data_IF_343568118087
#
_entry.id   IF_343568118087
#
_cell.length_a   1.000
_cell.length_b   1.000
_cell.length_c   1.000
_cell.angle_alpha   90.00
_cell.angle_beta   90.00
_cell.angle_gamma   90.00
#
_symmetry.space_group_name_H-M   'P 1'
#
loop_
_entity.id
_entity.type
_entity.pdbx_description
1 polymer ?
#
# COMPACT_ATOMS: atom_id res chain seq x y z
N UNK A 1 -21.51 31.66 37.92
CA UNK A 1 -21.55 31.81 36.87
C UNK A 1 -20.32 30.61 36.12
N UNK A 2 -21.09 29.94 35.61
CA UNK A 2 -20.00 28.57 34.13
C UNK A 2 -19.22 29.55 33.89
N UNK A 3 -17.79 29.54 33.37
CA UNK A 3 -17.46 30.30 32.28
C UNK A 3 -17.87 29.90 30.68
N UNK A 4 -17.70 30.35 30.12
CA UNK A 4 -18.37 30.12 28.66
C UNK A 4 -17.85 29.28 27.88
N UNK A 5 -17.87 28.19 27.66
CA UNK A 5 -17.50 26.97 26.73
C UNK A 5 -16.83 27.73 25.56
N UNK A 6 -15.26 27.64 25.26
CA UNK A 6 -15.13 27.96 24.01
C UNK A 6 -15.19 27.13 23.11
N UNK A 7 -15.73 27.43 22.20
CA UNK A 7 -16.61 27.06 21.03
C UNK A 7 -15.04 26.07 20.23
N UNK A 8 -15.84 24.29 19.80
CA UNK A 8 -15.62 23.48 19.52
C UNK A 8 -14.76 24.15 18.13
N UNK A 9 -13.61 23.84 17.47
CA UNK A 9 -12.48 24.26 16.62
C UNK A 9 -14.02 23.54 15.50
N UNK A 10 -14.02 24.92 14.58
CA UNK A 10 -14.67 24.22 12.93
C UNK A 10 -14.02 22.96 12.78
N UNK A 11 -15.19 22.00 12.62
CA UNK A 11 -14.40 20.91 12.06
C UNK A 11 -14.11 21.26 10.86
N UNK A 12 -12.82 20.76 10.36
CA UNK A 12 -12.13 20.48 8.88
C UNK A 12 -13.25 19.88 7.69
N UNK A 13 -13.75 20.61 6.91
CA UNK A 13 -14.41 20.07 6.02
C UNK A 13 -13.65 19.12 5.54
N UNK A 14 -14.41 17.82 5.39
CA UNK A 14 -14.21 16.35 4.53
C UNK A 14 -13.97 16.81 3.31
N UNK A 15 -12.62 16.14 2.47
CA UNK A 15 -12.38 16.66 0.90
C UNK A 15 -13.88 15.67 0.56
N UNK A 16 -14.50 15.85 -0.35
CA UNK A 16 -15.24 15.06 -1.10
C UNK A 16 -14.46 14.91 -2.24
N UNK A 17 -14.76 13.48 -2.53
CA UNK A 17 -13.98 13.36 -4.18
C UNK A 17 -15.17 13.52 -5.29
N UNK A 18 -15.31 13.28 -6.30
CA UNK A 18 -15.88 13.73 -7.63
C UNK A 18 -15.62 12.97 -8.67
N UNK A 19 -16.03 11.84 -9.01
CA UNK A 19 -16.28 11.37 -10.29
C UNK A 19 -16.31 11.34 -11.27
N UNK A 20 -17.10 12.30 -12.00
CA UNK A 20 -16.46 13.17 -13.09
C UNK A 20 -17.80 12.41 -13.90
N UNK A 21 -18.91 11.53 -13.60
CA UNK A 21 -19.61 10.22 -14.36
C UNK A 21 -20.46 11.14 -14.93
N UNK A 22 -21.08 12.20 -14.27
CA UNK A 22 -22.54 13.04 -15.01
C UNK A 22 -23.54 12.17 -15.81
N UNK A 23 -22.83 12.43 -16.80
CA UNK A 23 -23.50 12.19 -18.11
C UNK A 23 -22.91 10.93 -18.97
N UNK A 24 -22.29 10.06 -18.25
CA UNK A 24 -21.75 8.87 -18.85
C UNK A 24 -22.75 7.34 -17.91
N UNK A 25 -22.51 6.19 -18.94
CA UNK A 25 -23.92 5.29 -18.48
C UNK A 25 -22.21 4.07 -18.26
N UNK A 26 -22.13 2.82 -17.93
CA UNK A 26 -21.58 1.46 -17.58
C UNK A 26 -22.88 0.61 -18.16
N UNK A 27 -21.67 -0.79 -18.17
CA UNK A 27 -22.66 -1.89 -18.42
C UNK A 27 -23.22 -2.35 -17.15
N UNK A 28 -24.67 -2.79 -17.11
CA UNK A 28 -25.10 -2.99 -15.84
C UNK A 28 -24.71 -3.60 -14.51
N UNK A 29 -23.87 -4.76 -15.21
CA UNK A 29 -23.40 -5.36 -14.20
C UNK A 29 -22.10 -4.10 -13.51
N UNK A 30 -20.96 -3.74 -14.38
CA UNK A 30 -19.85 -2.47 -13.39
C UNK A 30 -20.86 -1.18 -12.93
N UNK A 31 -21.90 -0.78 -13.61
CA UNK A 31 -22.56 0.45 -13.17
C UNK A 31 -23.18 -0.06 -11.63
N UNK A 32 -23.63 -1.63 -11.52
CA UNK A 32 -24.38 -1.61 -10.05
C UNK A 32 -22.79 -2.05 -9.02
N UNK A 33 -21.63 -2.44 -9.38
CA UNK A 33 -20.72 -2.77 -8.51
C UNK A 33 -20.25 -1.26 -8.70
N UNK A 34 -19.67 -0.18 -9.37
CA UNK A 34 -19.48 1.08 -8.99
C UNK A 34 -20.33 1.74 -7.91
N UNK A 35 -21.79 1.51 -7.97
CA UNK A 35 -22.97 2.12 -7.17
C UNK A 35 -22.75 1.62 -5.77
N UNK A 36 -22.50 0.16 -5.85
CA UNK A 36 -22.20 -0.72 -4.54
C UNK A 36 -20.79 -0.37 -3.52
N UNK A 37 -19.91 -0.16 -4.85
CA UNK A 37 -18.48 -0.22 -3.85
C UNK A 37 -18.36 1.38 -3.69
N UNK A 38 -18.70 2.26 -4.90
CA UNK A 38 -17.81 3.56 -4.94
C UNK A 38 -18.94 4.77 -5.04
N UNK A 39 -20.15 5.15 -5.60
CA UNK A 39 -20.78 5.86 -5.07
C UNK A 39 -21.82 5.98 -3.93
N UNK A 40 -22.75 4.86 -3.72
CA UNK A 40 -23.43 4.64 -2.67
C UNK A 40 -22.33 5.24 -1.25
N UNK A 41 -21.39 4.90 -0.89
CA UNK A 41 -20.28 5.39 0.03
C UNK A 41 -19.47 7.26 -0.03
N UNK A 42 -19.77 7.48 -1.56
CA UNK A 42 -19.13 8.79 -1.88
C UNK A 42 -19.00 9.40 -0.66
N UNK A 43 -20.05 9.74 0.06
CA UNK A 43 -19.38 10.74 0.77
C UNK A 43 -18.87 10.30 2.62
N UNK A 44 -18.39 9.25 2.40
CA UNK A 44 -17.50 8.72 3.69
C UNK A 44 -16.60 8.39 3.22
N UNK A 45 -16.00 8.28 1.76
CA UNK A 45 -14.49 8.13 1.28
C UNK A 45 -13.89 9.63 1.27
N UNK A 46 -12.65 9.50 1.83
CA UNK A 46 -11.58 10.15 1.44
C UNK A 46 -10.80 10.18 1.01
N UNK A 47 -10.30 11.09 -0.37
CA UNK A 47 -9.06 11.08 -0.90
C UNK A 47 -7.85 10.92 -0.54
N UNK A 48 -7.48 9.72 -0.13
CA UNK A 48 -5.80 10.08 0.39
C UNK A 48 -4.66 11.05 -0.62
N UNK A 49 -5.02 9.58 -1.53
CA UNK A 49 -4.40 10.27 -3.10
C UNK A 49 -5.77 10.36 -4.79
N UNK A 50 -5.16 11.65 -5.54
CA UNK A 50 -6.17 11.55 -6.97
C UNK A 50 -4.84 11.76 -7.89
N UNK A 51 -5.31 11.44 -8.76
CA UNK A 51 -4.70 11.79 -10.32
C UNK A 51 -5.53 11.75 -11.52
N UNK A 52 -5.56 12.71 -12.39
CA UNK A 52 -6.24 12.65 -13.65
C UNK A 52 -5.11 12.88 -14.60
N UNK A 53 -5.12 11.70 -15.73
CA UNK A 53 -4.54 11.38 -17.23
C UNK A 53 -5.53 11.56 -18.09
N UNK A 54 -6.19 12.49 -18.80
CA UNK A 54 -6.58 12.35 -20.00
C UNK A 54 -8.12 11.68 -19.41
N UNK A 55 -8.54 10.50 -20.10
CA UNK A 55 -9.66 9.72 -19.28
C UNK A 55 -9.75 8.99 -18.37
N UNK A 56 -8.39 8.94 -18.19
CA UNK A 56 -8.23 7.90 -16.87
C UNK A 56 -8.12 8.61 -14.82
N UNK A 57 -8.95 8.46 -14.23
CA UNK A 57 -8.78 8.82 -12.97
C UNK A 57 -8.24 7.69 -11.86
N UNK A 58 -7.39 8.05 -11.01
CA UNK A 58 -6.67 7.13 -9.94
C UNK A 58 -7.08 7.70 -8.53
N UNK A 59 -7.56 6.82 -8.14
CA UNK A 59 -7.53 6.96 -6.19
C UNK A 59 -7.34 6.29 -5.55
N UNK A 60 -6.53 6.71 -4.57
CA UNK A 60 -6.41 6.19 -3.18
C UNK A 60 -7.63 6.55 -2.40
N UNK A 61 -8.36 6.12 -1.97
CA UNK A 61 -9.52 6.50 -0.96
C UNK A 61 -9.76 6.06 0.40
N UNK A 62 -9.70 6.29 1.45
CA UNK A 62 -10.01 6.19 2.77
C UNK A 62 -11.40 5.68 3.11
N UNK A 63 -11.96 4.33 3.41
CA UNK A 63 -13.38 3.96 3.58
C UNK A 63 -13.70 4.14 4.69
N UNK A 64 -14.39 5.33 5.11
CA UNK A 64 -14.99 5.36 6.22
C UNK A 64 -15.91 4.45 7.00
N UNK A 65 -16.69 3.82 6.31
CA UNK A 65 -17.43 2.73 6.30
C UNK A 65 -17.33 1.64 7.01
N UNK A 66 -16.01 1.34 6.57
CA UNK A 66 -15.26 0.04 6.93
C UNK A 66 -15.21 -0.23 8.26
N UNK A 67 -15.00 0.70 9.07
CA UNK A 67 -15.45 0.35 10.59
C UNK A 67 -16.72 -0.46 10.96
N UNK A 68 -17.46 -0.07 10.48
CA UNK A 68 -18.97 -0.91 10.83
C UNK A 68 -19.13 -1.73 9.87
N UNK A 69 -17.99 -2.59 8.90
CA UNK A 69 -17.94 -3.90 8.48
C UNK A 69 -17.61 -4.96 9.22
N UNK A 70 -17.05 -6.03 8.79
CA UNK A 70 -16.68 -6.97 8.92
C UNK A 70 -15.20 -6.78 9.89
N UNK A 71 -15.37 -6.98 11.21
CA UNK A 71 -13.71 -6.86 11.97
C UNK A 71 -12.54 -7.77 10.72
N UNK A 72 -11.57 -6.62 10.86
CA UNK A 72 -10.33 -7.01 10.22
C UNK A 72 -10.56 -6.36 8.55
N UNK A 73 -11.39 -5.26 8.22
CA UNK A 73 -11.81 -5.45 6.27
C UNK A 73 -10.72 -4.26 6.31
N UNK A 74 -9.98 -4.47 4.74
CA UNK A 74 -9.08 -3.54 4.80
C UNK A 74 -9.95 -2.04 5.03
N UNK A 75 -9.69 -0.89 5.32
CA UNK A 75 -10.26 1.00 5.42
C UNK A 75 -9.42 1.77 3.73
N UNK A 76 -8.68 1.09 2.74
CA UNK A 76 -8.24 1.55 1.75
C UNK A 76 -8.38 1.11 0.48
N UNK A 77 -9.50 2.10 -0.32
CA UNK A 77 -9.84 1.42 -1.84
C UNK A 77 -9.04 2.24 -3.20
N UNK A 78 -8.35 1.37 -3.77
CA UNK A 78 -7.68 1.93 -5.29
C UNK A 78 -8.83 2.23 -5.87
N UNK A 79 -9.20 2.78 -6.49
CA UNK A 79 -9.98 3.27 -7.65
C UNK A 79 -9.31 3.60 -8.91
N UNK A 80 -9.14 2.82 -9.98
CA UNK A 80 -9.19 3.51 -11.24
C UNK A 80 -10.42 3.49 -12.71
N UNK A 81 -10.50 4.82 -13.18
CA UNK A 81 -11.85 4.70 -13.65
C UNK A 81 -11.19 5.51 -15.11
N UNK A 82 -12.32 5.14 -16.06
CA UNK A 82 -11.58 5.41 -17.71
C UNK A 82 -12.99 5.64 -18.38
N UNK A 83 -13.29 6.60 -18.82
CA UNK A 83 -14.25 7.45 -19.59
C UNK A 83 -13.72 7.47 -21.19
N UNK A 84 -15.26 7.25 -21.68
CA UNK A 84 -14.97 6.71 -22.95
C UNK A 84 -15.93 7.55 -24.06
N UNK A 85 -15.87 8.87 -23.87
CA UNK A 85 -16.86 10.11 -24.18
C UNK A 85 -17.29 10.19 -25.65
N UNK A 86 -16.73 9.07 -26.51
CA UNK A 86 -16.96 9.08 -27.53
C UNK A 86 -18.58 7.78 -27.27
N UNK A 87 -18.25 6.69 -27.10
CA UNK A 87 -19.11 5.97 -26.49
C UNK A 87 -20.19 6.27 -25.36
N UNK A 88 -20.08 7.46 -24.63
CA UNK A 88 -20.40 7.95 -23.44
C UNK A 88 -20.66 6.74 -22.38
N UNK A 89 -19.35 6.46 -22.38
CA UNK A 89 -19.36 4.94 -21.68
C UNK A 89 -18.21 5.25 -20.27
N UNK A 90 -18.06 4.79 -19.21
CA UNK A 90 -17.27 4.47 -18.28
C UNK A 90 -16.95 3.26 -17.79
N UNK A 91 -15.66 2.47 -17.25
CA UNK A 91 -15.34 1.42 -16.75
C UNK A 91 -14.30 1.76 -15.97
N UNK A 92 -14.46 0.75 -14.61
CA UNK A 92 -13.71 1.00 -13.45
C UNK A 92 -13.29 -0.35 -13.26
N UNK A 93 -11.91 -0.29 -12.18
CA UNK A 93 -11.80 -1.16 -11.36
C UNK A 93 -11.28 -0.53 -10.21
N UNK A 94 -11.37 -1.75 -9.15
CA UNK A 94 -11.24 -1.38 -8.08
C UNK A 94 -10.81 -2.59 -7.01
N UNK A 95 -9.76 -1.95 -5.78
CA UNK A 95 -9.40 -3.15 -5.16
C UNK A 95 -9.32 -2.94 -3.60
N UNK A 96 -10.20 -3.58 -2.76
CA UNK A 96 -9.64 -2.75 -0.94
C UNK A 96 -8.17 -3.37 -0.49
N UNK A 97 -7.61 -2.26 -0.08
CA UNK A 97 -6.12 -2.99 0.36
C UNK A 97 -5.85 -2.56 1.36
N UNK A 98 -4.80 -3.30 2.27
CA UNK A 98 -5.49 -2.74 3.77
C UNK A 98 -3.68 -1.88 4.31
N UNK A 99 -3.15 -1.54 2.79
CA UNK A 99 -2.12 -0.25 3.41
C UNK A 99 -2.14 0.74 1.90
N UNK A 100 -2.26 2.13 1.97
CA UNK A 100 -1.64 2.98 1.25
C UNK A 100 -0.85 2.75 0.34
N UNK A 101 0.49 2.26 0.65
CA UNK A 101 1.12 1.73 -0.30
C UNK A 101 1.38 0.75 -1.15
N UNK A 102 0.32 -0.17 -0.94
CA UNK A 102 -0.26 -1.12 -1.72
C UNK A 102 -0.96 -0.54 -2.69
N UNK A 103 -2.00 0.07 -2.19
CA UNK A 103 -3.28 0.89 -3.35
C UNK A 103 -2.18 1.62 -4.36
N UNK A 104 -1.47 2.94 -3.97
CA UNK A 104 -0.45 3.32 -5.16
C UNK A 104 -0.10 2.40 -5.99
N UNK A 105 0.75 0.97 -5.27
CA UNK A 105 1.32 -0.02 -6.31
C UNK A 105 0.47 -0.77 -7.15
N UNK A 106 -0.64 -0.66 -6.65
CA UNK A 106 -2.00 -1.47 -7.29
C UNK A 106 -2.51 -0.45 -8.90
N UNK A 107 -2.04 0.81 -8.56
CA UNK A 107 -2.46 2.13 -9.33
C UNK A 107 -1.61 2.03 -10.70
N UNK A 108 -0.49 1.75 -9.88
CA UNK A 108 0.96 2.29 -10.58
C UNK A 108 0.78 1.11 -11.70
N UNK A 109 0.53 -0.12 -11.50
CA UNK A 109 0.31 -1.09 -12.81
C UNK A 109 -0.83 -1.35 -13.64
N UNK A 110 -1.52 -0.47 -13.13
CA UNK A 110 -2.40 0.78 -14.30
C UNK A 110 -2.59 1.43 -14.87
N UNK A 111 -1.12 1.67 -14.74
CA UNK A 111 -0.77 3.13 -15.91
C UNK A 111 -1.09 4.00 -15.09
N UNK A 112 -0.69 4.12 -13.72
CA UNK A 112 -0.48 5.58 -12.88
C UNK A 112 1.04 6.19 -12.88
N UNK A 113 1.48 7.07 -13.42
CA UNK A 113 2.67 7.84 -13.02
C UNK A 113 3.07 7.62 -11.56
N UNK A 114 3.80 6.68 -11.43
CA UNK A 114 4.54 6.39 -9.46
C UNK A 114 4.29 8.11 -8.54
N UNK A 115 5.35 9.20 -9.70
CA UNK A 115 5.35 10.26 -8.71
C UNK A 115 4.07 11.57 -9.03
N UNK A 116 3.32 10.92 -9.24
CA UNK A 116 1.75 11.57 -9.38
C UNK A 116 0.40 11.17 -8.48
N UNK A 117 0.89 9.95 -8.11
CA UNK A 117 -0.36 9.45 -6.85
C UNK A 117 0.35 9.72 -5.48
N UNK A 118 0.90 10.94 -5.20
CA UNK A 118 1.68 10.71 -3.87
C UNK A 118 0.51 11.13 -2.82
N UNK A 119 0.21 10.41 -1.40
CA UNK A 119 -0.50 10.83 -0.52
C UNK A 119 -0.66 12.26 0.38
N UNK A 120 -2.16 13.01 0.65
CA UNK A 120 -1.69 13.96 1.26
C UNK A 120 -1.43 14.20 2.39
N UNK A 121 -0.31 14.98 2.75
CA UNK A 121 0.27 14.81 4.13
C UNK A 121 -0.25 15.42 5.43
N UNK A 122 -1.98 15.64 4.95
CA UNK A 122 -2.58 16.19 6.37
C UNK A 122 -3.62 15.37 6.37
N UNK A 123 -3.95 13.92 5.62
CA UNK A 123 -5.01 13.08 5.73
C UNK A 123 -5.01 12.10 6.59
N UNK A 124 -3.59 11.78 6.99
CA UNK A 124 -3.15 10.46 8.18
C UNK A 124 -1.88 10.95 8.74
N UNK A 125 -1.83 9.55 9.55
CA UNK A 125 -0.91 10.00 10.56
C UNK A 125 0.18 10.19 10.10
N UNK A 126 1.53 11.35 9.86
CA UNK A 126 2.76 11.21 8.98
C UNK A 126 3.84 10.19 9.58
N UNK A 127 4.78 9.36 8.75
CA UNK A 127 5.54 8.45 9.53
C UNK A 127 6.57 8.67 10.47
N UNK A 128 6.59 8.19 11.44
CA UNK A 128 7.00 8.37 12.56
C UNK A 128 8.76 8.27 11.90
N UNK A 129 9.46 7.49 11.34
CA UNK A 129 11.39 7.65 11.34
C UNK A 129 10.89 7.39 9.37
N UNK A 130 12.36 7.16 9.27
CA UNK A 130 13.05 7.07 8.17
C UNK A 130 13.06 5.04 7.48
N UNK A 131 12.89 4.71 8.84
CA UNK A 131 12.40 3.18 8.57
C UNK A 131 11.67 2.86 7.91
N UNK A 132 10.55 3.37 8.53
CA UNK A 132 8.83 3.67 7.78
C UNK A 132 8.77 3.59 6.64
N UNK A 133 9.49 5.31 6.20
CA UNK A 133 9.15 5.81 4.63
C UNK A 133 9.68 5.14 3.80
N UNK A 134 11.04 4.19 3.92
CA UNK A 134 11.84 3.61 3.13
C UNK A 134 10.72 2.34 2.97
N UNK A 135 10.42 1.79 4.03
CA UNK A 135 9.29 0.35 3.99
C UNK A 135 8.76 0.67 2.71
N UNK A 136 7.54 2.13 2.82
CA UNK A 136 6.57 2.25 2.29
C UNK A 136 7.09 2.49 0.58
N UNK A 137 7.79 3.12 0.58
CA UNK A 137 8.15 3.56 -1.20
C UNK A 137 8.76 2.49 -1.35
N UNK A 138 9.09 1.59 -0.83
CA UNK A 138 9.41 0.17 -1.47
C UNK A 138 8.40 -1.04 -1.97
N UNK A 139 7.01 -0.77 -0.74
CA UNK A 139 5.74 -1.18 -1.36
C UNK A 139 5.43 -1.12 -2.36
N UNK A 140 5.63 0.59 -2.52
CA UNK A 140 4.76 1.02 -3.86
C UNK A 140 5.68 0.64 -4.80
N UNK A 141 6.53 0.23 -5.09
CA UNK A 141 7.13 -0.23 -6.12
C UNK A 141 7.71 -1.66 -5.89
N UNK A 142 6.76 -2.45 -5.08
CA UNK A 142 6.82 -4.08 -4.81
C UNK A 142 5.96 -4.61 -6.09
N UNK A 143 4.62 -4.09 -6.03
CA UNK A 143 3.54 -4.70 -6.47
C UNK A 143 3.54 -5.78 -7.42
N UNK A 144 3.29 -6.45 -8.34
CA UNK A 144 3.25 -8.08 -9.09
C UNK A 144 4.63 -8.70 -8.19
N UNK A 145 6.00 -8.29 -7.19
CA UNK A 145 6.70 -9.36 -6.96
C UNK A 145 6.41 -10.10 -5.65
N UNK A 146 5.49 -9.51 -4.80
CA UNK A 146 4.19 -9.98 -4.45
C UNK A 146 2.65 -10.36 -3.90
N UNK A 147 1.97 -11.78 -3.82
CA UNK A 147 1.04 -11.97 -3.71
C UNK A 147 0.57 -11.54 -2.18
N UNK A 148 -0.59 -10.84 -1.60
CA UNK A 148 -1.17 -10.75 -0.03
C UNK A 148 -2.19 -11.87 -0.27
N UNK A 149 -1.75 -12.57 1.17
CA UNK A 149 -2.23 -14.13 1.36
C UNK A 149 -3.58 -13.69 2.19
N UNK A 150 -3.14 -13.13 3.10
CA UNK A 150 -4.07 -12.51 4.24
C UNK A 150 -3.62 -10.90 4.95
N UNK A 151 -4.60 -9.77 5.57
CA UNK A 151 -4.71 -9.13 6.02
C UNK A 151 -5.76 -8.51 7.72
N UNK A 152 -5.31 -8.08 8.25
CA UNK A 152 -6.03 -7.78 9.02
C UNK A 152 -6.27 -5.87 10.16
N UNK A 153 -7.28 -5.29 9.47
CA UNK A 153 -7.16 -3.85 10.16
C UNK A 153 -8.03 -3.50 11.75
N UNK A 154 -7.29 -3.28 12.55
CA UNK A 154 -7.76 -3.17 13.89
C UNK A 154 -8.32 -1.82 13.70
N UNK A 155 -9.19 -1.15 14.42
CA UNK A 155 -9.13 0.33 14.08
C UNK A 155 -9.61 0.69 15.90
N UNK A 156 -9.63 -0.14 16.56
CA UNK A 156 -9.43 -0.12 18.21
C UNK A 156 -8.41 1.64 18.42
N UNK A 157 -9.04 2.61 18.96
CA UNK A 157 -7.92 3.79 19.40
C UNK A 157 -6.90 3.46 20.16
N UNK A 158 -7.46 2.21 20.66
CA UNK A 158 -6.42 1.81 22.25
C UNK A 158 -5.38 0.92 21.17
N UNK A 159 -5.51 0.54 20.50
CA UNK A 159 -4.35 -0.45 19.15
C UNK A 159 -5.02 -0.50 17.64
N UNK A 160 -4.44 0.62 17.20
CA UNK A 160 -5.04 0.86 15.66
C UNK A 160 -3.11 0.21 15.23
N UNK A 161 -3.72 -1.34 14.59
CA UNK A 161 -2.76 -1.89 14.05
C UNK A 161 -3.09 -2.95 12.93
N UNK A 162 -2.31 -2.36 11.36
CA UNK A 162 -2.74 -3.07 10.52
C UNK A 162 -1.73 -4.37 9.67
N UNK A 163 -2.27 -5.59 9.53
CA UNK A 163 -1.01 -6.81 10.00
C UNK A 163 -1.77 -7.16 8.00
N UNK A 164 -0.22 -7.46 7.95
CA UNK A 164 -0.64 -7.93 6.24
C UNK A 164 0.49 -9.32 6.09
N UNK A 165 0.15 -10.41 5.30
CA UNK A 165 1.43 -11.25 5.46
C UNK A 165 1.05 -11.27 3.83
N UNK A 166 2.48 -11.38 3.14
CA UNK A 166 3.15 -11.07 1.56
C UNK A 166 3.50 -12.15 1.59
N UNK A 167 3.46 -13.11 0.32
CA UNK A 167 4.32 -14.20 -0.54
C UNK A 167 5.14 -13.52 -1.59
N UNK A 168 6.39 -13.77 -1.31
CA UNK A 168 6.80 -13.70 -2.78
C UNK A 168 6.69 -14.90 -3.75
N UNK A 169 6.33 -14.03 -5.09
CA UNK A 169 6.28 -14.62 -6.41
C UNK A 169 7.16 -14.96 -6.99
N UNK A 170 8.55 -14.93 -6.65
CA UNK A 170 10.12 -15.50 -6.72
C UNK A 170 10.13 -16.62 -5.49
N UNK A 171 9.70 -17.91 -5.74
CA UNK A 171 10.30 -19.16 -4.68
C UNK A 171 11.78 -18.76 -4.70
N UNK A 172 12.76 -18.50 -5.28
CA UNK A 172 14.29 -18.32 -4.51
C UNK A 172 14.46 -17.29 -3.36
N UNK A 173 13.73 -16.30 -2.88
CA UNK A 173 13.93 -16.10 -2.12
C UNK A 173 14.30 -16.48 -0.60
N UNK A 174 15.39 -15.99 0.08
CA UNK A 174 15.12 -16.40 1.43
C UNK A 174 14.19 -16.36 2.60
N UNK A 175 13.38 -15.39 2.35
CA UNK A 175 12.01 -15.00 3.19
C UNK A 175 11.02 -15.09 2.07
N UNK A 176 10.52 -16.34 1.94
CA UNK A 176 9.13 -16.04 1.42
C UNK A 176 8.49 -15.47 1.92
N UNK A 177 7.68 -15.68 2.63
CA UNK A 177 6.86 -14.85 3.11
C UNK A 177 7.05 -13.86 4.09
N UNK A 178 6.54 -12.89 3.96
CA UNK A 178 7.11 -11.40 5.14
C UNK A 178 5.53 -10.81 5.72
N UNK A 179 6.13 -10.43 6.89
CA UNK A 179 4.68 -9.64 7.37
C UNK A 179 5.24 -8.49 7.97
N UNK A 180 3.88 -7.69 6.77
CA UNK A 180 4.28 -6.07 6.75
C UNK A 180 3.32 -5.99 8.34
N UNK A 181 3.40 -5.08 9.12
CA UNK A 181 2.62 -4.56 10.11
C UNK A 181 2.81 -2.75 10.54
N UNK A 182 1.95 -1.98 10.49
CA UNK A 182 1.24 -0.91 10.15
C UNK A 182 0.81 -0.69 11.63
N UNK A 183 1.38 0.30 12.73
CA UNK A 183 1.17 0.74 14.08
C UNK A 183 0.74 2.28 14.32
N UNK A 184 -0.21 2.27 14.57
CA UNK A 184 -0.85 3.99 14.79
C UNK A 184 -0.07 4.38 16.02
N UNK A 185 0.61 5.16 16.40
CA UNK A 185 0.76 5.93 17.62
C UNK A 185 -0.52 7.01 17.83
N UNK A 186 -1.54 7.03 18.70
CA UNK A 186 -2.65 8.01 18.91
C UNK A 186 -2.10 9.31 19.58
N UNK A 187 -1.19 9.12 20.11
CA UNK A 187 -0.32 10.45 21.48
C UNK A 187 0.14 10.92 20.55
N UNK A 188 1.18 10.46 19.69
CA UNK A 188 2.04 11.31 18.93
C UNK A 188 2.02 11.91 17.56
N UNK A 189 0.04 11.12 17.16
CA UNK A 189 -0.43 11.29 15.86
C UNK A 189 0.73 10.65 14.77
N UNK A 190 1.31 9.91 14.91
CA UNK A 190 2.62 8.88 14.10
C UNK A 190 2.19 7.50 13.70
N UNK A 191 2.91 6.94 12.51
CA UNK A 191 2.45 5.69 12.27
C UNK A 191 4.20 5.06 12.18
N UNK A 192 4.22 3.86 12.52
CA UNK A 192 5.52 3.11 12.44
C UNK A 192 4.93 1.59 11.24
N UNK A 193 5.98 1.55 10.22
CA UNK A 193 5.96 0.50 9.45
C UNK A 193 7.20 -0.42 9.48
N UNK A 194 6.55 -1.72 10.07
CA UNK A 194 7.57 -2.73 9.78
C UNK A 194 7.52 -3.94 8.99
N UNK A 195 9.14 -4.82 9.02
CA UNK A 195 8.36 -5.96 8.22
C UNK A 195 9.55 -7.15 8.85
N UNK A 196 8.84 -7.98 8.89
CA UNK A 196 9.57 -9.60 9.26
C UNK A 196 9.73 -10.61 8.28
N UNK A 197 10.49 -11.58 8.39
CA UNK A 197 10.92 -12.31 7.24
C UNK A 197 10.65 -13.78 7.54
N UNK A 198 9.28 -14.81 7.03
CA UNK A 198 9.06 -15.83 7.76
C UNK A 198 9.30 -16.93 6.05
N UNK A 199 9.25 -17.92 6.82
CA UNK A 199 9.81 -19.54 6.12
C UNK A 199 8.71 -19.85 5.73
N UNK A 200 7.66 -20.01 6.08
CA UNK A 200 6.35 -20.96 6.25
C UNK A 200 5.01 -19.77 6.17
N UNK A 201 4.01 -19.72 5.72
CA UNK A 201 2.79 -19.09 5.41
C UNK A 201 2.11 -19.82 7.15
N UNK A 202 2.15 -20.22 7.50
CA UNK A 202 1.77 -20.84 9.05
C UNK A 202 2.47 -20.07 10.49
N UNK A 203 3.99 -19.80 10.07
CA UNK A 203 4.57 -19.07 10.93
C UNK A 203 4.28 -17.43 10.88
N UNK A 204 3.97 -17.20 9.77
CA UNK A 204 3.81 -15.71 9.80
C UNK A 204 2.45 -15.77 9.86
N UNK A 205 1.33 -16.68 9.61
CA UNK A 205 -0.02 -16.09 10.19
C UNK A 205 -0.12 -16.54 12.06
N UNK A 206 0.93 -17.30 12.20
CA UNK A 206 0.98 -17.77 13.81
C UNK A 206 1.14 -16.32 14.39
N UNK A 207 2.37 -15.60 14.00
CA UNK A 207 3.16 -14.15 14.42
C UNK A 207 1.61 -13.15 14.45
N UNK A 208 0.86 -13.02 13.64
CA UNK A 208 0.12 -12.32 13.24
C UNK A 208 -1.43 -12.50 14.39
N UNK A 209 -1.81 -13.64 14.65
CA UNK A 209 -2.69 -13.82 15.80
C UNK A 209 -1.98 -13.65 17.04
N UNK A 210 -0.58 -14.16 16.79
CA UNK A 210 0.10 -14.02 18.83
C UNK A 210 0.00 -12.01 18.68
N UNK A 211 0.59 -11.53 17.64
CA UNK A 211 0.13 -9.79 17.78
C UNK A 211 -1.31 -9.26 18.20
N UNK A 212 -2.16 -10.03 17.49
CA UNK A 212 -3.14 -9.38 17.49
C UNK A 212 -4.31 -9.98 19.31
N UNK A 213 -3.34 -11.11 19.86
CA UNK A 213 -3.57 -11.50 21.09
C UNK A 213 -2.43 -10.68 22.15
N UNK A 214 -1.84 -10.12 21.91
CA UNK A 214 -0.42 -9.45 22.63
C UNK A 214 0.88 -10.12 23.09
N UNK A 215 0.54 -11.51 22.21
CA UNK A 215 1.89 -12.48 22.90
C UNK A 215 2.81 -12.30 21.58
N UNK A 216 2.81 -11.42 20.68
CA UNK A 216 4.10 -11.87 19.80
C UNK A 216 5.51 -11.12 20.15
N UNK A 217 6.19 -12.01 19.93
CA UNK A 217 7.96 -11.48 20.07
C UNK A 217 8.01 -10.42 19.12
N UNK A 218 9.37 -10.10 18.98
CA UNK A 218 9.97 -9.04 17.78
C UNK A 218 9.79 -9.97 16.55
N UNK A 219 9.01 -8.69 15.31
CA UNK A 219 9.62 -9.57 14.08
C UNK A 219 10.93 -10.08 13.98
N UNK A 220 10.88 -11.37 13.19
CA UNK A 220 12.11 -11.61 12.50
C UNK A 220 13.00 -10.89 11.54
N UNK A 221 14.38 -10.59 11.39
CA UNK A 221 14.76 -9.85 10.42
C UNK A 221 14.78 -10.41 9.34
N UNK A 222 13.82 -9.94 7.93
CA UNK A 222 14.17 -10.12 6.83
C UNK A 222 15.36 -10.63 6.37
N UNK A 223 15.31 -12.05 5.75
CA UNK A 223 16.73 -12.30 5.69
C UNK A 223 17.56 -11.84 4.22
N UNK A 224 18.28 -10.87 3.73
CA UNK A 224 18.38 -10.31 2.27
C UNK A 224 18.88 -12.00 1.31
N UNK A 225 18.36 -11.55 0.03
CA UNK A 225 18.86 -12.92 -0.56
C UNK A 225 20.13 -12.44 -0.85
N UNK A 226 20.98 -13.30 -1.07
CA UNK A 226 22.64 -13.70 -1.18
C UNK A 226 22.93 -13.25 -2.18
N UNK A 227 23.02 -12.41 -2.71
CA UNK A 227 24.14 -12.09 -3.91
C UNK A 227 25.13 -12.99 -4.15
N UNK A 228 25.00 -13.51 -5.15
CA UNK A 228 26.06 -14.41 -5.98
C UNK A 228 27.68 -13.49 -6.22
N UNK A 229 28.33 -14.16 -5.36
CA UNK A 229 29.69 -13.84 -5.20
C UNK A 229 30.35 -14.06 -6.73
N UNK A 230 30.49 -12.73 -7.34
CA UNK A 230 30.99 -12.81 -8.55
C UNK A 230 32.28 -13.80 -8.66
N UNK A 231 32.45 -14.82 -8.92
CA UNK A 231 33.91 -15.36 -8.84
C UNK A 231 34.85 -14.69 -9.16
N UNK A 232 35.90 -14.15 -8.53
CA UNK A 232 37.06 -13.47 -8.85
C UNK A 232 37.81 -13.51 -9.86
N UNK A 233 37.69 -13.24 -10.82
CA UNK A 233 38.48 -13.58 -12.13
C UNK A 233 39.72 -13.82 -11.88
N UNK A 234 40.26 -14.80 -11.92
CA UNK A 234 41.47 -14.66 -12.06
C UNK A 234 42.59 -14.43 -12.71
N UNK A 235 43.33 -13.04 -12.48
CA UNK A 235 44.32 -12.27 -13.32
C UNK A 235 44.91 -13.03 -14.26
N UNK A 236 44.88 -13.17 -15.37
CA UNK A 236 45.50 -13.77 -16.37
C UNK A 236 46.92 -13.04 -16.43
N UNK A 237 48.18 -13.84 -16.41
CA UNK A 237 48.96 -13.44 -16.44
C UNK A 237 49.32 -12.62 -17.67
N UNK A 238 50.04 -12.11 -17.67
CA UNK A 238 50.88 -11.28 -18.89
C UNK A 238 51.37 -11.80 -19.81
N UNK A 239 50.96 -12.04 -21.10
CA UNK A 239 51.77 -13.24 -22.08
C UNK A 239 52.96 -12.85 -22.61
N UNK A 240 53.99 -13.78 -22.65
CA UNK A 240 55.40 -13.44 -22.96
C UNK A 240 55.34 -12.41 -23.97
N UNK A 241 56.40 -11.80 -24.17
CA UNK A 241 56.92 -11.15 -24.95
C UNK A 241 57.91 -11.92 -26.27
N UNK A 242 57.65 -11.81 -27.22
CA UNK A 242 58.61 -12.49 -28.12
C UNK A 242 60.55 -11.97 -28.15
N UNK A 243 61.68 -12.85 -28.78
CA UNK A 243 62.75 -11.79 -28.58
C UNK A 243 63.01 -11.36 -29.90
N UNK A 244 63.18 -10.02 -29.57
CA UNK A 244 63.34 -9.02 -30.44
C UNK A 244 64.85 -8.99 -30.64
N UNK A 245 65.13 -9.61 -32.75
CA UNK A 245 66.29 -9.92 -33.02
C UNK A 245 67.02 -9.03 -33.26
N UNK A 246 68.41 -9.18 -33.28
CA UNK A 246 69.43 -8.16 -33.29
C UNK A 246 69.88 -8.34 -34.56
N UNK A 247 69.68 -7.08 -35.49
CA UNK A 247 71.11 -6.35 -36.59
C UNK A 247 71.55 -4.83 -35.95
#
# INVERSE_FOLDING_TARGET
MLPPTEPAPARKTIPHVDFELDDLDSDEERYLDFYRKVAVPEDMLVPLAEHHDGPNSYYVLFDRTATWGHPGMPQVLAVHLQRDHEKRMFSFEHAPLPLPAMAQSWLIHRGCPPDAIGLHPELGPPPADEATRALERRLVGDGDNYAMGYSYTSDDPDDMVIVVVLRAQDEQVPSPFRVVVEEVDTETWTHTLREGGFDTAGEALQWCDDRLTGKAGPLPPVRPAATPSRPAGVAKAPAPHPPGRSR
#
